data_IF_036062865597
#
_entry.id   IF_036062865597
#
_cell.length_a   1.000
_cell.length_b   1.000
_cell.length_c   1.000
_cell.angle_alpha   90.00
_cell.angle_beta   90.00
_cell.angle_gamma   90.00
#
_symmetry.space_group_name_H-M   'P 1'
#
loop_
_entity.id
_entity.type
_entity.pdbx_description
1 polymer ?
#
# COMPACT_ATOMS: atom_id res chain seq x y z
N UNK A 1 -29.08 23.39 -52.52
CA UNK A 1 -30.54 23.56 -51.51
C UNK A 1 -30.05 22.68 -50.45
N UNK A 2 -30.07 21.38 -50.40
CA UNK A 2 -29.69 20.60 -49.45
C UNK A 2 -28.43 20.09 -48.92
N UNK A 3 -27.49 20.74 -49.63
CA UNK A 3 -26.05 20.84 -48.92
C UNK A 3 -25.48 21.91 -48.00
N UNK A 4 -26.33 22.93 -48.18
CA UNK A 4 -26.65 24.58 -47.23
C UNK A 4 -27.16 24.33 -45.87
N UNK A 5 -27.91 22.99 -46.03
CA UNK A 5 -28.86 23.10 -44.58
C UNK A 5 -28.02 21.83 -43.90
N UNK A 6 -27.24 20.72 -44.38
CA UNK A 6 -26.48 19.56 -43.94
C UNK A 6 -25.33 20.54 -43.18
N UNK A 7 -24.90 21.40 -43.91
CA UNK A 7 -23.52 22.43 -43.37
C UNK A 7 -24.22 22.92 -42.25
N UNK A 8 -25.43 23.63 -42.28
CA UNK A 8 -25.52 24.62 -40.70
C UNK A 8 -25.81 23.65 -39.77
N UNK A 9 -26.85 22.12 -40.44
CA UNK A 9 -26.62 21.43 -39.14
C UNK A 9 -25.56 20.46 -38.03
N UNK A 10 -24.43 20.40 -39.23
CA UNK A 10 -23.55 20.36 -38.50
C UNK A 10 -22.67 21.39 -37.98
N UNK A 11 -22.91 22.06 -38.48
CA UNK A 11 -22.44 23.85 -37.45
C UNK A 11 -22.86 23.83 -36.11
N UNK A 12 -24.54 23.60 -36.23
CA UNK A 12 -25.24 23.66 -35.39
C UNK A 12 -24.46 22.57 -33.72
N UNK A 13 -24.13 21.71 -34.59
CA UNK A 13 -24.23 20.29 -34.00
C UNK A 13 -23.07 20.24 -33.32
N UNK A 14 -22.01 21.16 -33.92
CA UNK A 14 -20.27 21.59 -33.33
C UNK A 14 -20.80 22.78 -32.43
N UNK A 15 -21.49 23.60 -32.51
CA UNK A 15 -21.85 24.49 -31.36
C UNK A 15 -22.15 24.23 -30.28
N UNK A 16 -23.54 23.28 -29.88
CA UNK A 16 -23.92 22.48 -29.17
C UNK A 16 -22.98 21.95 -28.47
N UNK A 17 -21.90 21.07 -29.16
CA UNK A 17 -20.78 20.07 -28.46
C UNK A 17 -20.49 20.99 -27.95
N UNK A 18 -19.86 22.34 -28.31
CA UNK A 18 -18.90 23.13 -28.44
C UNK A 18 -19.65 23.64 -26.66
N UNK A 19 -20.87 24.09 -26.87
CA UNK A 19 -21.34 24.80 -25.70
C UNK A 19 -21.42 24.49 -24.10
N UNK A 20 -22.16 22.78 -24.71
CA UNK A 20 -21.65 21.88 -23.47
C UNK A 20 -20.03 21.31 -22.97
N UNK A 21 -19.26 21.28 -23.62
CA UNK A 21 -17.82 21.54 -23.64
C UNK A 21 -17.83 23.15 -23.10
N UNK A 22 -17.94 23.50 -22.70
CA UNK A 22 -17.49 25.63 -22.65
C UNK A 22 -18.23 25.18 -21.20
N UNK A 23 -19.46 24.44 -21.25
CA UNK A 23 -20.01 24.76 -19.38
C UNK A 23 -19.40 23.44 -18.61
N UNK A 24 -19.10 22.78 -19.40
CA UNK A 24 -18.16 21.76 -18.55
C UNK A 24 -16.34 22.23 -17.60
N UNK A 25 -16.14 23.30 -18.81
CA UNK A 25 -15.14 23.72 -19.05
C UNK A 25 -15.18 24.91 -17.56
N UNK A 26 -16.04 25.76 -17.77
CA UNK A 26 -16.55 26.14 -16.81
C UNK A 26 -16.80 26.46 -15.30
N UNK A 27 -17.91 24.91 -15.27
CA UNK A 27 -17.82 23.62 -13.50
C UNK A 27 -16.03 23.44 -13.55
N UNK A 28 -15.79 23.37 -14.36
CA UNK A 28 -14.35 22.58 -13.92
C UNK A 28 -13.03 23.99 -13.30
N UNK A 29 -13.70 24.94 -13.79
CA UNK A 29 -12.56 26.47 -13.56
C UNK A 29 -12.86 26.84 -12.18
N UNK A 30 -13.97 27.24 -11.65
CA UNK A 30 -14.45 27.84 -10.62
C UNK A 30 -14.60 27.04 -9.21
N UNK A 31 -14.08 25.64 -9.06
CA UNK A 31 -13.54 25.14 -8.08
C UNK A 31 -12.24 24.66 -7.76
N UNK A 32 -11.35 25.81 -7.66
CA UNK A 32 -10.82 25.77 -6.84
C UNK A 32 -9.40 25.32 -7.36
N UNK A 33 -7.72 26.23 -7.80
CA UNK A 33 -6.70 25.68 -7.96
C UNK A 33 -6.22 24.75 -8.55
N UNK A 34 -6.20 24.48 -9.75
CA UNK A 34 -4.83 23.36 -10.62
C UNK A 34 -5.38 22.18 -10.12
N UNK A 35 -6.70 21.31 -9.95
CA UNK A 35 -6.79 19.85 -10.02
C UNK A 35 -8.11 19.56 -10.26
N UNK A 36 -8.34 18.44 -10.35
CA UNK A 36 -9.86 17.73 -9.93
C UNK A 36 -10.48 16.58 -10.41
N UNK A 37 -11.60 16.13 -9.67
CA UNK A 37 -11.42 14.46 -9.59
C UNK A 37 -12.55 14.11 -10.38
N UNK A 38 -12.13 12.82 -10.90
CA UNK A 38 -13.54 12.42 -11.83
C UNK A 38 -13.14 10.53 -11.87
N UNK A 39 -14.21 9.91 -11.39
CA UNK A 39 -14.19 8.31 -11.50
C UNK A 39 -12.59 7.65 -10.81
N UNK A 40 -12.89 7.86 -9.78
CA UNK A 40 -11.35 7.54 -8.69
C UNK A 40 -9.97 7.96 -9.27
N UNK A 41 -10.01 8.71 -9.98
CA UNK A 41 -8.65 9.78 -10.46
C UNK A 41 -8.10 11.21 -10.41
N UNK A 42 -7.72 11.37 -9.56
CA UNK A 42 -6.97 13.13 -9.63
C UNK A 42 -6.36 13.53 -10.98
N UNK A 43 -6.49 14.50 -11.14
CA UNK A 43 -6.33 15.36 -12.45
C UNK A 43 -5.68 16.59 -11.93
N UNK A 44 -4.14 16.73 -12.36
CA UNK A 44 -3.44 18.31 -12.27
C UNK A 44 -3.27 18.85 -13.36
N UNK A 45 -3.72 20.43 -13.78
CA UNK A 45 -3.10 20.80 -14.86
C UNK A 45 -2.12 22.10 -14.62
N UNK A 46 -0.87 21.78 -15.17
CA UNK A 46 0.65 22.41 -14.92
C UNK A 46 0.58 22.76 -16.69
N UNK A 47 1.13 23.88 -16.91
CA UNK A 47 1.56 24.24 -18.14
C UNK A 47 1.07 23.50 -19.36
N UNK A 48 -0.32 23.54 -19.39
CA UNK A 48 -1.69 23.40 -20.59
C UNK A 48 -1.67 22.18 -20.16
N UNK A 49 -0.90 21.26 -19.68
CA UNK A 49 -0.66 19.65 -19.32
C UNK A 49 -1.04 18.99 -18.72
N UNK A 50 -2.20 17.77 -18.90
CA UNK A 50 -3.03 16.97 -17.41
C UNK A 50 -2.46 15.92 -17.42
N UNK A 51 -2.24 15.76 -15.95
CA UNK A 51 -1.48 14.31 -15.29
C UNK A 51 -2.61 13.71 -14.48
N UNK A 52 -2.35 12.66 -14.98
CA UNK A 52 -3.59 12.19 -14.11
C UNK A 52 -3.15 10.29 -13.07
N UNK A 53 -3.38 10.90 -12.18
CA UNK A 53 -3.30 9.39 -10.84
C UNK A 53 -4.55 9.19 -10.72
N UNK A 54 -4.13 7.94 -10.34
CA UNK A 54 -5.55 6.69 -9.94
C UNK A 54 -5.62 7.10 -8.37
N UNK A 55 -6.84 7.22 -7.47
CA UNK A 55 -6.39 7.72 -6.08
C UNK A 55 -6.81 6.43 -5.74
N UNK A 56 -5.87 5.63 -4.72
CA UNK A 56 -6.04 4.42 -3.76
C UNK A 56 -6.83 4.96 -2.26
N UNK A 57 -7.94 4.14 -1.95
CA UNK A 57 -8.73 4.09 -1.21
C UNK A 57 -9.43 5.32 -1.27
N UNK A 58 -10.31 5.58 -2.17
CA UNK A 58 -11.16 6.77 -2.92
C UNK A 58 -12.07 6.41 -1.37
N UNK A 59 -12.74 7.62 -0.78
CA UNK A 59 -13.58 7.97 -0.38
C UNK A 59 -14.51 9.35 -0.81
N UNK A 60 -15.33 9.35 -1.58
CA UNK A 60 -16.46 10.16 -2.04
C UNK A 60 -16.76 11.30 -1.81
N UNK A 61 -16.95 11.00 -0.13
CA UNK A 61 -17.13 12.35 0.71
C UNK A 61 -15.82 13.07 1.33
N UNK A 62 -14.90 13.00 1.21
CA UNK A 62 -13.44 13.40 1.72
C UNK A 62 -13.56 14.55 1.10
N UNK A 63 -13.41 15.77 1.33
CA UNK A 63 -13.41 17.21 1.10
C UNK A 63 -11.64 17.66 2.01
N UNK A 64 -10.98 17.54 0.44
CA UNK A 64 -9.41 17.86 1.17
C UNK A 64 -8.65 18.48 0.04
N UNK A 65 -8.12 19.51 0.02
CA UNK A 65 -7.32 20.15 -0.64
C UNK A 65 -5.76 19.96 -1.42
N UNK A 66 -5.63 19.05 -0.07
CA UNK A 66 -4.19 18.10 0.04
C UNK A 66 -3.82 16.63 -0.57
N UNK A 67 -2.98 16.46 -1.36
CA UNK A 67 -2.74 15.03 -2.25
C UNK A 67 -1.82 14.92 -2.01
N UNK A 68 -0.95 13.83 -1.60
CA UNK A 68 0.15 13.05 -1.62
C UNK A 68 0.42 12.26 -3.01
N UNK A 69 1.67 12.24 -3.28
CA UNK A 69 1.09 11.77 -4.59
C UNK A 69 2.94 10.93 -4.80
N UNK A 70 2.20 9.77 -5.25
CA UNK A 70 3.47 8.45 -5.58
C UNK A 70 3.70 8.09 -7.45
N UNK A 71 5.19 8.21 -7.87
CA UNK A 71 5.35 7.41 -9.14
C UNK A 71 5.94 5.97 -8.68
N UNK A 72 5.58 5.20 -9.93
CA UNK A 72 6.08 3.73 -9.35
C UNK A 72 6.21 3.78 -10.76
N UNK A 73 7.57 3.39 -10.85
CA UNK A 73 7.95 2.49 -12.28
C UNK A 73 8.21 1.21 -12.36
N UNK A 74 8.00 0.18 -13.32
CA UNK A 74 8.66 -0.62 -13.34
C UNK A 74 9.29 -0.70 -15.01
N UNK A 75 9.71 -2.25 -15.27
CA UNK A 75 10.71 -2.30 -16.88
C UNK A 75 9.41 -2.03 -17.72
N UNK A 76 8.11 -2.13 -17.22
CA UNK A 76 7.36 -2.16 -18.89
C UNK A 76 6.63 -0.84 -19.19
N UNK A 77 6.44 -0.25 -17.37
CA UNK A 77 5.35 0.75 -17.17
C UNK A 77 5.04 1.77 -16.34
N UNK A 78 4.93 3.13 -16.17
CA UNK A 78 5.10 3.88 -15.46
C UNK A 78 3.41 4.10 -14.82
N UNK A 79 3.07 4.12 -13.40
CA UNK A 79 1.67 4.07 -12.68
C UNK A 79 2.11 5.29 -11.74
N UNK A 80 1.33 6.24 -11.84
CA UNK A 80 0.60 7.37 -11.24
C UNK A 80 -0.38 7.16 -9.97
N UNK A 81 0.21 7.18 -8.89
CA UNK A 81 -1.39 7.06 -7.80
C UNK A 81 -0.91 8.79 -6.46
N UNK A 82 -2.71 8.37 -6.12
CA UNK A 82 -2.60 9.75 -5.38
C UNK A 82 -2.97 9.50 -3.73
N UNK A 83 -3.20 10.28 -3.09
CA UNK A 83 -3.30 9.63 -1.79
C UNK A 83 -4.08 10.52 -0.93
N UNK A 84 -5.07 10.22 -0.04
CA UNK A 84 -5.38 11.87 0.83
C UNK A 84 -4.88 11.46 2.31
N UNK A 85 -3.89 10.63 2.58
CA UNK A 85 -3.37 10.13 3.93
C UNK A 85 -1.48 9.84 3.23
N UNK A 86 -0.87 10.96 3.88
CA UNK A 86 0.46 10.90 3.76
C UNK A 86 1.19 8.88 4.36
N UNK A 87 0.66 8.78 5.53
CA UNK A 87 0.32 7.84 5.87
C UNK A 87 0.51 6.36 5.20
N UNK A 88 -0.78 6.52 4.30
CA UNK A 88 -0.97 5.22 3.40
C UNK A 88 -0.42 5.32 2.10
N UNK A 89 -0.08 6.57 1.44
CA UNK A 89 1.19 6.73 0.29
C UNK A 89 2.61 5.98 0.88
N UNK A 90 3.10 6.27 2.38
CA UNK A 90 4.34 5.91 2.65
C UNK A 90 4.47 4.29 2.96
N UNK A 91 2.76 3.76 3.71
CA UNK A 91 2.55 2.25 3.86
C UNK A 91 2.60 1.34 1.90
N UNK A 92 1.91 2.22 1.59
CA UNK A 92 1.66 1.72 -0.31
C UNK A 92 3.08 1.79 -0.46
N UNK A 93 3.99 2.86 -0.51
CA UNK A 93 5.77 2.72 -1.03
C UNK A 93 6.12 1.34 -0.37
N UNK A 94 5.87 1.26 1.08
CA UNK A 94 6.33 0.20 1.92
C UNK A 94 6.03 -1.13 1.79
N UNK A 95 5.19 -1.30 1.30
CA UNK A 95 4.50 -2.87 0.57
C UNK A 95 4.93 -3.00 -0.61
N UNK A 96 5.28 -2.19 -1.59
CA UNK A 96 5.93 -2.26 -2.40
C UNK A 96 7.57 -2.60 -2.82
N UNK A 97 8.13 -2.11 -1.60
CA UNK A 97 9.71 -3.07 -1.22
C UNK A 97 9.58 -4.30 -1.19
N UNK A 98 8.74 -5.11 -0.80
CA UNK A 98 8.35 -6.37 -0.42
C UNK A 98 8.76 -7.33 -1.74
N UNK A 99 9.57 -7.88 -1.78
CA UNK A 99 10.01 -8.94 -3.11
C UNK A 99 8.85 -10.18 -3.46
N UNK A 100 7.67 -10.32 -2.37
CA UNK A 100 6.51 -10.62 -3.01
C UNK A 100 5.30 -10.00 -3.07
N UNK A 101 5.52 -8.76 -3.32
CA UNK A 101 4.00 -7.78 -3.19
C UNK A 101 4.26 -7.04 -4.51
N UNK A 102 3.47 -7.51 -5.12
CA UNK A 102 3.84 -6.34 -6.40
C UNK A 102 2.00 -5.30 -6.48
N UNK A 103 2.13 -4.35 -7.18
CA UNK A 103 1.69 -3.14 -7.30
C UNK A 103 -0.30 -3.88 -7.25
N UNK A 104 -0.92 -5.18 -7.62
CA UNK A 104 -2.10 -5.78 -7.36
C UNK A 104 -2.25 -5.93 -5.96
N UNK A 105 -1.23 -6.46 -5.53
CA UNK A 105 -1.50 -7.24 -3.92
C UNK A 105 -1.23 -5.82 -2.87
N UNK A 106 -0.26 -5.15 -3.53
CA UNK A 106 -0.58 -3.56 -2.79
C UNK A 106 -1.77 -3.12 -2.42
N UNK A 107 -2.29 -2.76 -3.80
CA UNK A 107 -3.67 -2.28 -3.99
C UNK A 107 -4.46 -2.59 -3.02
N UNK A 108 -4.92 -4.38 -3.11
CA UNK A 108 -5.94 -5.20 -2.82
C UNK A 108 -5.82 -4.81 -1.22
N UNK A 109 -4.44 -4.90 -0.26
CA UNK A 109 -4.25 -4.50 1.01
C UNK A 109 -5.14 -3.11 1.31
N UNK A 110 -4.38 -1.85 0.45
CA UNK A 110 -5.04 -0.29 0.88
C UNK A 110 -6.62 -0.51 0.99
N UNK A 111 -7.12 -1.71 0.20
CA UNK A 111 -8.80 -1.28 -0.24
C UNK A 111 -9.64 -2.30 0.41
N UNK A 112 -8.91 -3.37 1.16
CA UNK A 112 -9.34 -4.13 2.03
C UNK A 112 -9.20 -3.71 3.58
N UNK A 113 -8.25 -2.79 3.85
CA UNK A 113 -8.04 -2.59 5.29
C UNK A 113 -7.90 -1.15 5.62
N UNK A 114 -8.40 -0.52 6.51
CA UNK A 114 -7.74 0.53 6.86
C UNK A 114 -6.04 0.76 7.39
N UNK A 115 -5.46 1.79 7.06
CA UNK A 115 -4.25 2.13 7.97
C UNK A 115 -4.13 1.47 9.20
N UNK A 116 -5.23 1.48 10.07
CA UNK A 116 -5.20 1.41 11.62
C UNK A 116 -5.28 -0.15 11.87
N UNK A 117 -6.02 -0.75 10.86
CA UNK A 117 -5.76 -2.59 10.78
C UNK A 117 -4.84 -3.01 10.31
N UNK A 118 -4.22 -2.30 9.44
CA UNK A 118 -3.08 -2.75 8.72
C UNK A 118 -1.93 -2.60 10.12
N UNK A 119 -1.80 -1.54 11.10
CA UNK A 119 -0.85 -1.24 11.90
C UNK A 119 -1.14 -2.73 13.13
N UNK A 120 -2.41 -2.87 13.27
CA UNK A 120 -3.22 -4.03 14.28
C UNK A 120 -2.18 -4.99 13.97
N UNK A 121 -2.35 -5.53 12.67
CA UNK A 121 -2.58 -6.93 12.12
C UNK A 121 -0.85 -6.95 12.27
N UNK A 122 -0.18 -5.95 12.16
CA UNK A 122 1.44 -6.27 11.95
C UNK A 122 1.81 -6.64 13.37
N UNK A 123 1.13 -5.66 14.60
CA UNK A 123 1.32 -5.49 15.54
C UNK A 123 0.94 -6.41 16.13
N UNK A 124 0.01 -7.48 16.18
CA UNK A 124 -0.36 -8.81 16.47
C UNK A 124 -0.08 -9.88 15.65
N UNK A 125 0.97 -9.66 14.79
CA UNK A 125 1.10 -10.64 13.66
C UNK A 125 -0.15 -11.78 13.13
N UNK A 126 -1.04 -11.03 12.80
CA UNK A 126 -2.10 -11.40 12.49
C UNK A 126 -2.25 -12.21 10.95
N UNK A 127 -1.35 -12.83 10.76
CA UNK A 127 -1.15 -13.32 8.93
C UNK A 127 -2.93 -13.75 8.42
N UNK A 128 -3.63 -14.21 9.44
CA UNK A 128 -4.54 -15.07 9.20
C UNK A 128 -6.12 -14.15 8.60
N UNK A 129 -6.08 -12.96 9.08
CA UNK A 129 -6.77 -12.38 8.36
C UNK A 129 -6.06 -11.94 6.52
N UNK A 130 -5.36 -11.26 6.39
CA UNK A 130 -4.19 -11.59 5.30
C UNK A 130 -4.86 -12.77 4.68
N UNK A 131 -4.89 -13.72 4.54
CA UNK A 131 -4.75 -14.89 3.93
C UNK A 131 -6.42 -15.53 3.45
N UNK A 132 -6.99 -14.62 4.53
CA UNK A 132 -8.54 -14.66 3.81
C UNK A 132 -8.77 -14.19 2.60
N UNK A 133 -7.91 -13.08 2.22
CA UNK A 133 -8.07 -12.38 1.05
C UNK A 133 -7.73 -13.15 -0.24
N UNK A 134 -8.18 -14.10 -1.06
CA UNK A 134 -8.11 -14.69 -2.20
C UNK A 134 -6.85 -13.74 -3.21
N UNK A 135 -5.77 -14.63 -3.37
CA UNK A 135 -4.39 -14.24 -3.51
C UNK A 135 -3.64 -14.24 -2.82
N UNK A 136 -3.64 -14.67 -1.44
CA UNK A 136 -2.52 -14.33 -0.43
C UNK A 136 -2.13 -15.90 0.28
N UNK A 137 -1.13 -16.14 0.05
CA UNK A 137 -0.67 -17.63 0.80
C UNK A 137 -0.33 -17.10 1.84
N UNK A 138 -0.45 -18.12 2.89
CA UNK A 138 0.20 -18.47 4.21
C UNK A 138 1.72 -17.57 4.28
N UNK A 139 2.20 -17.92 3.08
CA UNK A 139 3.89 -17.95 3.10
C UNK A 139 4.11 -16.13 2.71
N UNK A 140 3.16 -15.93 1.85
CA UNK A 140 3.22 -14.02 1.57
C UNK A 140 2.67 -13.51 2.27
N UNK A 141 1.82 -13.68 3.22
CA UNK A 141 1.04 -13.07 4.27
C UNK A 141 1.86 -13.06 5.82
N UNK A 142 2.14 -14.06 5.54
CA UNK A 142 3.65 -14.26 6.76
C UNK A 142 4.60 -12.80 6.30
N UNK A 143 5.40 -13.34 5.32
CA UNK A 143 6.55 -12.24 4.45
C UNK A 143 5.68 -10.90 4.80
N UNK A 144 4.00 -10.55 4.82
CA UNK A 144 4.20 -9.13 4.65
C UNK A 144 4.12 -8.57 5.67
N UNK A 145 3.63 -9.19 6.59
CA UNK A 145 3.72 -9.15 8.49
C UNK A 145 4.73 -8.64 9.25
N UNK A 146 5.67 -9.29 8.60
CA UNK A 146 7.31 -9.57 9.22
C UNK A 146 7.82 -8.66 8.47
N UNK A 147 7.99 -8.29 7.44
CA UNK A 147 8.10 -7.21 6.76
C UNK A 147 8.10 -5.24 7.38
N UNK A 148 6.54 -5.60 7.16
CA UNK A 148 6.14 -4.45 7.52
C UNK A 148 6.37 -3.97 9.03
N UNK A 149 6.18 -5.32 10.11
CA UNK A 149 7.06 -5.19 11.57
C UNK A 149 8.14 -4.53 11.57
N UNK A 150 9.16 -4.91 11.11
CA UNK A 150 10.43 -4.97 10.10
C UNK A 150 10.27 -3.17 10.58
N UNK A 151 9.91 -2.71 9.33
CA UNK A 151 10.08 -1.35 8.79
C UNK A 151 9.22 -0.23 9.94
N UNK A 152 7.91 -0.58 10.40
CA UNK A 152 7.16 -0.20 10.87
C UNK A 152 7.47 0.76 12.71
N UNK A 153 8.11 -0.47 13.37
CA UNK A 153 8.33 -0.44 14.45
C UNK A 153 10.23 -0.57 14.38
N UNK A 154 10.76 -0.06 13.68
CA UNK A 154 12.30 0.24 13.71
C UNK A 154 13.05 -0.90 14.59
N UNK A 155 12.31 -2.22 13.87
CA UNK A 155 13.14 -3.64 14.50
C UNK A 155 13.84 -4.31 13.47
N UNK A 156 15.72 -3.49 13.40
CA UNK A 156 16.89 -4.14 12.98
C UNK A 156 17.08 -5.21 13.68
N UNK A 157 17.30 -6.90 13.07
CA UNK A 157 17.75 -7.66 13.57
C UNK A 157 18.98 -7.66 12.96
N UNK A 158 19.87 -8.11 13.52
CA UNK A 158 21.97 -8.74 12.92
C UNK A 158 21.58 -9.89 11.83
N UNK A 159 22.44 -10.51 11.06
CA UNK A 159 22.30 -11.39 10.32
C UNK A 159 21.93 -12.69 11.21
N UNK A 160 22.94 -12.38 12.40
CA UNK A 160 23.17 -13.52 12.83
C UNK A 160 21.27 -13.87 13.66
N UNK A 161 20.99 -12.55 13.89
CA UNK A 161 19.78 -12.67 14.44
C UNK A 161 18.31 -13.35 13.73
N UNK A 162 18.52 -12.52 12.49
CA UNK A 162 17.66 -13.57 11.24
C UNK A 162 17.81 -15.04 10.34
N UNK A 163 18.94 -15.22 10.96
CA UNK A 163 19.31 -16.30 10.89
C UNK A 163 19.10 -17.11 11.87
N UNK A 164 18.64 -17.02 12.79
CA UNK A 164 17.87 -17.18 14.15
C UNK A 164 17.22 -17.70 14.21
N UNK A 165 15.88 -16.35 13.65
CA UNK A 165 14.94 -16.51 13.94
C UNK A 165 14.00 -17.27 12.61
N UNK A 166 14.51 -16.96 11.49
CA UNK A 166 14.43 -18.51 10.37
C UNK A 166 14.54 -19.91 10.60
N UNK A 167 15.43 -20.14 11.54
CA UNK A 167 15.78 -21.71 11.87
C UNK A 167 14.97 -21.98 12.70
N UNK A 168 14.05 -21.25 13.99
CA UNK A 168 13.95 -21.45 14.93
C UNK A 168 12.17 -21.33 14.71
N UNK A 169 12.03 -20.75 13.65
CA UNK A 169 10.47 -20.20 13.00
C UNK A 169 10.22 -21.42 12.09
N UNK A 170 11.18 -22.37 11.13
CA UNK A 170 11.41 -23.55 10.47
C UNK A 170 11.16 -24.59 11.73
N UNK A 171 11.50 -24.74 12.67
CA UNK A 171 11.18 -25.95 14.08
C UNK A 171 10.20 -25.72 14.02
N UNK A 172 9.26 -24.44 14.17
CA UNK A 172 7.85 -24.68 14.51
C UNK A 172 7.35 -24.07 15.48
N UNK A 173 8.34 -22.90 16.15
CA UNK A 173 8.13 -22.07 16.83
C UNK A 173 7.20 -20.62 15.95
N UNK A 174 6.58 -20.43 17.50
CA UNK A 174 5.71 -18.94 16.50
C UNK A 174 6.59 -17.91 16.16
N UNK A 175 6.54 -17.28 15.39
CA UNK A 175 7.29 -16.00 14.87
C UNK A 175 7.54 -14.91 16.05
N UNK A 176 6.60 -14.72 16.54
CA UNK A 176 6.05 -13.20 17.65
C UNK A 176 6.63 -14.00 19.03
N UNK A 177 6.67 -15.45 19.36
CA UNK A 177 7.36 -15.60 20.50
C UNK A 177 9.07 -15.56 20.26
N UNK A 178 9.24 -16.11 18.89
CA UNK A 178 11.15 -16.05 18.75
C UNK A 178 11.54 -14.46 18.53
N UNK A 179 10.54 -13.64 17.95
CA UNK A 179 11.00 -11.87 18.26
C UNK A 179 10.91 -11.11 19.22
N UNK A 180 10.60 -11.88 20.15
CA UNK A 180 10.29 -11.15 21.75
C UNK A 180 11.48 -12.24 22.47
N UNK A 181 11.51 -12.96 22.30
CA UNK A 181 12.49 -13.37 23.10
C UNK A 181 13.75 -13.53 22.53
N UNK A 182 14.57 -13.14 21.10
CA UNK A 182 15.75 -12.82 20.80
C UNK A 182 15.99 -11.63 21.02
N UNK A 183 15.42 -10.88 21.55
CA UNK A 183 15.85 -9.47 21.78
C UNK A 183 16.41 -9.53 23.63
N UNK A 184 16.01 -10.74 24.21
CA UNK A 184 16.67 -10.78 25.66
C UNK A 184 17.93 -11.84 25.85
N UNK A 185 18.12 -12.14 24.13
CA UNK A 185 19.28 -13.17 24.17
C UNK A 185 21.01 -12.13 23.81
N UNK A 186 22.08 -12.51 24.63
CA UNK A 186 23.01 -11.19 23.80
C UNK A 186 23.68 -12.09 23.35
N UNK A 187 23.52 -10.76 22.24
CA UNK A 187 24.01 -11.28 20.63
C UNK A 187 25.87 -11.23 20.83
N UNK A 188 26.53 -11.35 21.83
CA UNK A 188 27.90 -11.34 21.74
C UNK A 188 28.02 -12.85 22.12
N UNK A 189 27.41 -13.59 22.43
CA UNK A 189 27.03 -15.09 22.41
C UNK A 189 27.69 -16.20 21.01
N UNK A 190 28.41 -16.71 21.18
CA UNK A 190 28.52 -17.67 19.43
C UNK A 190 27.61 -18.45 19.44
N UNK A 191 27.09 -18.67 18.16
CA UNK A 191 26.32 -19.17 17.60
C UNK A 191 25.32 -20.89 18.22
N UNK A 192 26.46 -21.03 18.17
CA UNK A 192 25.88 -22.42 19.00
C UNK A 192 24.95 -22.12 20.50
N UNK A 193 25.86 -21.38 21.39
CA UNK A 193 25.31 -20.88 22.09
C UNK A 193 24.14 -19.99 22.47
N UNK A 194 24.36 -19.15 21.43
CA UNK A 194 23.03 -18.25 21.13
C UNK A 194 21.67 -18.98 20.73
N UNK A 195 21.91 -20.15 20.43
CA UNK A 195 20.77 -21.23 19.90
C UNK A 195 20.24 -22.01 20.83
N UNK A 196 21.24 -22.26 21.43
CA UNK A 196 21.39 -23.28 22.71
C UNK A 196 20.02 -22.62 24.01
N UNK A 197 20.44 -20.88 24.17
CA UNK A 197 19.80 -20.34 24.91
C UNK A 197 18.34 -19.75 24.50
N UNK A 198 18.48 -19.23 23.42
CA UNK A 198 17.39 -19.21 22.62
C UNK A 198 16.07 -20.00 22.80
N UNK A 199 16.39 -21.64 21.84
CA UNK A 199 15.78 -22.46 22.74
C UNK A 199 15.04 -23.07 24.06
N UNK A 200 16.40 -22.77 24.96
CA UNK A 200 16.17 -23.32 26.26
C UNK A 200 14.78 -21.81 26.87
N UNK A 201 14.98 -20.41 26.34
CA UNK A 201 13.40 -19.61 26.92
C UNK A 201 12.40 -19.59 25.96
N UNK A 202 12.55 -20.16 24.81
CA UNK A 202 11.13 -20.50 24.05
C UNK A 202 10.47 -21.69 24.59
N UNK A 203 11.50 -22.52 25.15
CA UNK A 203 10.80 -24.07 25.67
C UNK A 203 10.24 -23.47 27.33
N UNK A 204 10.66 -22.94 27.72
CA UNK A 204 10.39 -21.99 29.39
C UNK A 204 8.89 -21.67 28.93
N UNK A 205 8.96 -20.56 28.02
CA UNK A 205 7.33 -19.61 27.68
C UNK A 205 6.07 -20.36 27.25
N UNK A 206 6.66 -21.89 26.26
CA UNK A 206 5.62 -22.04 25.84
C UNK A 206 4.44 -22.76 26.69
N UNK A 207 5.63 -23.47 28.17
CA UNK A 207 4.93 -24.16 29.08
C UNK A 207 3.94 -23.43 29.69
N UNK A 208 3.56 -22.36 29.73
CA UNK A 208 2.41 -21.45 30.52
C UNK A 208 1.46 -21.31 29.55
N UNK A 209 1.40 -21.48 28.56
CA UNK A 209 0.23 -21.38 27.52
C UNK A 209 -0.38 -22.15 26.90
N UNK A 210 0.09 -23.70 27.61
CA UNK A 210 -0.58 -24.94 27.13
C UNK A 210 -2.00 -25.23 27.97
#
# INVERSE_FOLDING_TARGET
MLLFLIFWDKIKIFFLYLFEVIEMLDSLILKTTNHYLKERSLFFLLNDQVYKYELLEYKEMLKTDKFFLYFYQDEYKTYSYGFYDEKIRDLFKTLLTINSIGLKHAKTILETFSYEEIILMVKEFDYEKLTAIKGFGVISAKTIIESLHKTLFDVSYTSKEEKMILAVTKLGYPCQLVLKTIKTVDSKLSDDKFLKVLLERLGEQKQVHG
#
